data_IF_119521045923
#
_entry.id   IF_119521045923
#
_cell.length_a   1.000
_cell.length_b   1.000
_cell.length_c   1.000
_cell.angle_alpha   90.00
_cell.angle_beta   90.00
_cell.angle_gamma   90.00
#
_symmetry.space_group_name_H-M   'P 1'
#
loop_
_entity.id
_entity.type
_entity.pdbx_description
1 polymer ?
#
# COMPACT_ATOMS: atom_id res chain seq x y z
N UNK A 1 15.36 6.65 -20.50
CA UNK A 1 15.43 5.51 -19.27
C UNK A 1 14.51 4.41 -19.80
N UNK A 2 14.82 3.34 -18.82
CA UNK A 2 14.46 2.17 -18.91
C UNK A 2 12.77 1.88 -18.76
N UNK A 3 12.17 1.36 -19.90
CA UNK A 3 10.95 0.70 -19.67
C UNK A 3 10.12 0.23 -18.42
N UNK A 4 9.32 0.16 -17.92
CA UNK A 4 9.00 -0.29 -16.57
C UNK A 4 8.17 -1.52 -17.28
N UNK A 5 8.10 -2.81 -17.01
CA UNK A 5 6.91 -3.58 -17.57
C UNK A 5 6.89 -4.72 -16.40
N UNK A 6 5.64 -5.23 -16.80
CA UNK A 6 4.71 -5.74 -15.86
C UNK A 6 3.62 -6.57 -16.98
N UNK A 7 3.54 -8.29 -16.25
CA UNK A 7 1.93 -8.61 -16.89
C UNK A 7 0.54 -7.80 -16.40
N UNK A 8 1.02 -7.19 -14.88
CA UNK A 8 -0.01 -6.68 -14.24
C UNK A 8 -0.14 -5.24 -14.98
N UNK A 9 0.55 -4.70 -15.55
CA UNK A 9 0.59 -3.04 -15.96
C UNK A 9 0.71 -2.27 -14.96
N UNK A 10 1.83 -2.86 -13.50
CA UNK A 10 2.17 -2.05 -12.34
C UNK A 10 3.11 -2.64 -11.52
N UNK A 11 3.50 -2.30 -11.06
CA UNK A 11 4.45 -2.94 -10.17
C UNK A 11 4.14 -2.13 -8.45
N UNK A 12 4.18 -3.24 -7.76
CA UNK A 12 4.31 -2.45 -6.49
C UNK A 12 5.79 -2.56 -5.61
N UNK A 13 5.87 -0.74 -5.23
CA UNK A 13 6.99 -1.14 -4.47
C UNK A 13 6.85 -0.75 -2.95
N UNK A 14 6.96 -1.67 -1.78
CA UNK A 14 6.79 -1.68 -1.00
C UNK A 14 7.45 -1.75 0.06
N UNK A 15 7.70 -0.97 1.69
CA UNK A 15 8.64 -1.01 2.87
C UNK A 15 8.34 -0.83 3.87
N UNK A 16 8.66 -1.36 4.75
CA UNK A 16 8.38 -1.82 6.12
C UNK A 16 9.44 -1.70 7.14
N UNK A 17 9.28 -1.00 8.22
CA UNK A 17 10.13 -1.31 9.36
C UNK A 17 10.08 -2.71 10.27
N UNK A 18 11.25 -3.72 9.55
CA UNK A 18 10.58 -5.14 9.63
C UNK A 18 10.73 -5.27 11.25
N UNK A 19 12.01 -5.10 12.11
CA UNK A 19 12.18 -4.97 13.97
C UNK A 19 11.90 -3.61 14.07
N UNK A 20 10.90 -3.62 14.95
CA UNK A 20 10.78 -2.75 15.77
C UNK A 20 10.48 -3.05 17.67
N UNK A 21 10.31 -2.02 18.88
CA UNK A 21 10.61 -2.54 19.82
C UNK A 21 9.25 -2.23 19.88
N UNK A 22 8.33 -3.09 20.74
CA UNK A 22 7.54 -3.15 21.44
C UNK A 22 6.77 -2.01 22.07
N UNK A 23 5.40 -1.31 21.82
CA UNK A 23 5.10 0.34 21.65
C UNK A 23 6.30 1.13 20.94
N UNK A 24 6.57 0.68 19.74
CA UNK A 24 7.14 2.14 18.84
C UNK A 24 6.86 1.35 17.45
N UNK A 25 6.68 2.97 17.45
CA UNK A 25 5.83 2.94 15.58
C UNK A 25 7.01 2.02 14.74
N UNK A 26 6.10 1.28 13.78
CA UNK A 26 7.22 0.72 12.39
C UNK A 26 6.13 1.38 11.44
N UNK A 27 6.99 2.53 10.40
CA UNK A 27 7.08 3.16 9.12
C UNK A 27 6.53 2.54 8.08
N UNK A 28 5.55 2.53 7.33
CA UNK A 28 5.69 1.90 5.94
C UNK A 28 5.14 2.42 4.80
N UNK A 29 5.71 1.98 3.58
CA UNK A 29 5.28 3.22 2.40
C UNK A 29 5.09 1.68 1.67
N UNK A 30 3.94 2.43 0.34
CA UNK A 30 3.68 1.70 -0.63
C UNK A 30 3.35 2.34 -1.62
N UNK A 31 4.12 2.11 -2.72
CA UNK A 31 3.91 2.86 -4.21
C UNK A 31 3.55 2.35 -5.47
N UNK A 32 2.80 2.59 -5.51
CA UNK A 32 1.87 2.39 -7.03
C UNK A 32 2.94 2.43 -8.31
N UNK A 33 3.16 2.17 -9.25
CA UNK A 33 4.24 2.10 -10.21
C UNK A 33 3.88 1.55 -11.59
N UNK A 34 3.11 2.75 -12.58
CA UNK A 34 2.14 1.51 -13.45
C UNK A 34 3.23 1.38 -14.38
N UNK A 35 2.98 0.73 -15.74
CA UNK A 35 3.83 0.18 -16.38
C UNK A 35 3.31 -0.21 -17.32
N UNK A 36 4.30 -0.65 -18.50
CA UNK A 36 3.89 -0.74 -20.39
C UNK A 36 2.94 0.20 -20.98
N UNK A 37 3.43 1.62 -20.41
CA UNK A 37 2.59 2.77 -21.04
C UNK A 37 1.40 3.38 -20.08
N UNK A 38 0.88 2.29 -19.85
CA UNK A 38 -0.32 2.97 -18.46
C UNK A 38 0.41 3.75 -17.49
N UNK A 39 -1.35 4.36 -17.00
CA UNK A 39 -0.98 5.84 -16.58
C UNK A 39 -2.38 5.43 -15.21
N UNK A 40 -1.90 6.09 -14.28
CA UNK A 40 -2.99 5.98 -12.88
C UNK A 40 -4.22 6.99 -13.48
N UNK A 41 -5.26 6.03 -13.45
CA UNK A 41 -6.57 6.96 -14.10
C UNK A 41 -7.28 7.84 -12.82
N UNK A 42 -6.79 9.52 -12.97
CA UNK A 42 -6.98 10.03 -11.76
C UNK A 42 -8.66 10.33 -11.00
N UNK A 43 -9.29 10.12 -12.33
CA UNK A 43 -10.70 10.39 -12.06
C UNK A 43 -11.27 8.84 -11.30
N UNK A 44 -10.68 7.61 -11.24
CA UNK A 44 -11.23 7.00 -10.57
C UNK A 44 -10.49 6.41 -9.47
N UNK A 45 -11.55 5.79 -8.54
CA UNK A 45 -11.18 5.55 -6.85
C UNK A 45 -9.77 5.21 -6.49
N UNK A 46 -9.22 5.36 -5.75
CA UNK A 46 -8.18 4.65 -5.16
C UNK A 46 -8.43 4.45 -3.71
N UNK A 47 -8.37 3.12 -3.41
CA UNK A 47 -8.49 2.77 -1.72
C UNK A 47 -7.56 2.08 -1.16
N UNK A 48 -6.85 1.81 -0.52
CA UNK A 48 -6.17 0.96 0.43
C UNK A 48 -6.89 0.85 1.46
N UNK A 49 -7.19 -0.44 2.64
CA UNK A 49 -7.69 -0.72 3.74
C UNK A 49 -6.97 -1.78 4.61
N UNK A 50 -6.65 -2.17 5.45
CA UNK A 50 -5.63 -2.67 6.39
C UNK A 50 -7.17 -3.42 7.07
N UNK A 51 -6.87 -5.06 7.27
CA UNK A 51 -7.88 -5.77 8.14
C UNK A 51 -7.65 -5.62 9.08
N UNK A 52 -7.87 -4.70 9.67
CA UNK A 52 -7.24 -4.35 11.39
C UNK A 52 -7.69 -4.91 12.33
N UNK A 53 -9.12 -5.57 12.23
CA UNK A 53 -10.10 -6.06 13.31
C UNK A 53 -9.40 -7.19 13.31
N UNK A 54 -8.45 -7.80 12.88
CA UNK A 54 -7.35 -9.07 12.72
C UNK A 54 -6.19 -8.84 13.80
N UNK A 55 -5.77 -7.77 14.11
CA UNK A 55 -4.81 -7.64 14.76
C UNK A 55 -4.84 -6.19 15.67
N UNK A 56 -5.79 -7.26 17.23
CA UNK A 56 -6.18 -6.04 18.29
C UNK A 56 -5.19 -6.11 18.98
N UNK A 57 -3.55 -6.24 18.76
CA UNK A 57 -2.38 -5.78 19.51
C UNK A 57 -1.43 -4.58 18.48
N UNK A 58 -2.31 -4.59 17.36
CA UNK A 58 -1.58 -3.24 16.64
C UNK A 58 -2.62 -2.02 16.66
N UNK A 59 -2.05 -0.97 16.82
CA UNK A 59 -2.57 0.48 16.72
C UNK A 59 -2.06 1.11 15.36
N UNK A 60 -2.69 1.17 14.24
CA UNK A 60 -2.63 1.97 13.17
C UNK A 60 -3.10 3.35 13.13
N UNK A 61 -1.81 4.46 12.80
CA UNK A 61 -2.39 5.44 12.90
C UNK A 61 -3.61 5.72 11.84
N UNK A 62 -3.39 5.23 10.64
CA UNK A 62 -4.73 5.37 9.87
C UNK A 62 -5.26 3.74 9.10
N UNK A 63 -6.74 3.67 9.23
CA UNK A 63 -6.84 1.87 8.49
C UNK A 63 -7.19 1.99 7.15
N UNK A 64 -7.77 3.10 6.44
CA UNK A 64 -8.03 2.94 5.35
C UNK A 64 -7.46 4.88 4.47
N UNK A 65 -7.29 4.45 3.38
CA UNK A 65 -6.42 5.70 2.51
C UNK A 65 -7.35 5.62 1.44
N UNK A 66 -7.93 6.65 0.99
CA UNK A 66 -8.51 7.20 -0.27
C UNK A 66 -7.55 8.22 -1.54
N UNK A 67 -7.96 8.79 -2.18
CA UNK A 67 -6.96 9.67 -2.99
C UNK A 67 -6.62 10.88 -2.06
N UNK A 68 -7.84 11.53 -1.50
CA UNK A 68 -7.66 12.73 -0.29
C UNK A 68 -6.41 12.85 0.84
N UNK A 69 -6.00 11.21 0.54
CA UNK A 69 -4.89 11.29 1.08
C UNK A 69 -3.20 11.17 0.51
N UNK A 70 -3.35 11.42 -0.74
CA UNK A 70 -2.53 11.33 -1.24
C UNK A 70 -1.80 12.64 -1.80
N UNK A 71 -0.54 12.79 -2.23
CA UNK A 71 0.10 14.35 -2.72
C UNK A 71 0.11 14.25 -3.90
N UNK A 72 0.49 13.05 -4.60
CA UNK A 72 0.19 13.05 -6.20
C UNK A 72 -0.55 11.41 -6.86
N UNK A 73 -1.63 12.03 -7.31
CA UNK A 73 -2.52 10.53 -7.60
C UNK A 73 -1.82 10.12 -9.14
N UNK A 74 -0.96 11.08 -9.81
CA UNK A 74 -0.76 10.10 -10.95
C UNK A 74 0.88 9.00 -10.37
N UNK A 75 1.01 9.64 -8.81
CA UNK A 75 2.69 8.73 -8.16
C UNK A 75 2.16 8.74 -7.15
N UNK A 76 0.85 7.23 -6.44
CA UNK A 76 0.63 7.49 -5.54
C UNK A 76 1.74 7.00 -4.57
N UNK A 77 1.79 7.46 -3.72
CA UNK A 77 2.48 6.55 -2.28
C UNK A 77 1.93 6.89 -1.35
N UNK A 78 1.40 5.80 -0.48
CA UNK A 78 0.52 5.81 0.69
C UNK A 78 1.53 5.12 1.69
N UNK A 79 1.77 6.16 3.02
CA UNK A 79 2.43 6.12 4.22
C UNK A 79 2.26 6.29 5.62
N UNK A 80 2.51 5.95 6.78
CA UNK A 80 1.74 5.44 8.03
C UNK A 80 2.87 4.82 9.11
N UNK A 81 1.98 4.49 10.10
CA UNK A 81 2.63 4.03 11.34
C UNK A 81 1.51 3.29 11.95
N UNK A 82 2.28 1.90 12.47
CA UNK A 82 1.66 0.71 12.85
C UNK A 82 2.27 0.69 14.21
N UNK A 83 1.84 0.70 15.64
CA UNK A 83 2.76 0.06 16.72
C UNK A 83 1.95 -1.14 17.11
N UNK A 84 2.81 -1.85 17.22
CA UNK A 84 2.58 -3.30 18.09
C UNK A 84 3.03 -3.01 19.44
N UNK A 85 1.54 -3.43 20.03
CA UNK A 85 1.33 -3.71 21.57
C UNK A 85 2.16 -4.57 22.38
N UNK A 86 2.56 -5.68 21.77
CA UNK A 86 2.74 -7.08 22.22
C UNK A 86 3.94 -7.48 21.31
N UNK A 87 4.89 -8.18 22.08
CA UNK A 87 5.93 -9.20 21.07
C UNK A 87 5.46 -9.85 20.13
N UNK A 88 6.33 -9.99 19.34
CA UNK A 88 5.05 -11.48 18.23
C UNK A 88 5.50 -10.81 16.11
N UNK A 89 5.26 -11.81 16.02
CA UNK A 89 5.38 -11.65 14.31
C UNK A 89 4.25 -11.14 13.73
N UNK A 90 3.93 -10.09 13.06
CA UNK A 90 3.17 -10.03 12.70
C UNK A 90 2.56 -10.08 11.11
N UNK A 91 1.74 -10.29 10.37
CA UNK A 91 1.61 -10.48 9.09
C UNK A 91 0.36 -9.89 8.58
N UNK A 92 0.31 -8.34 8.26
CA UNK A 92 -0.46 -7.74 8.70
C UNK A 92 -1.14 -7.83 7.04
N UNK A 93 -2.15 -7.94 6.66
CA UNK A 93 -2.76 -7.99 5.46
C UNK A 93 -3.69 -6.28 5.01
N UNK A 94 -4.15 -5.87 3.95
CA UNK A 94 -4.76 -5.19 3.38
C UNK A 94 -5.29 -5.37 2.27
N UNK A 95 -5.86 -4.47 1.28
CA UNK A 95 -6.55 -4.48 0.01
C UNK A 95 -6.26 -3.42 -0.85
N UNK A 96 -5.84 -3.59 -1.51
CA UNK A 96 -5.50 -1.94 -2.74
C UNK A 96 -6.10 -2.14 -3.56
N UNK A 97 -7.17 -1.24 -4.11
CA UNK A 97 -7.70 -1.25 -5.43
C UNK A 97 -7.31 0.22 -6.26
N UNK A 98 -7.78 0.33 -7.50
CA UNK A 98 -6.77 1.52 -8.42
C UNK A 98 -6.99 0.74 -10.00
N UNK A 99 -7.26 1.93 -10.56
CA UNK A 99 -7.29 1.79 -11.89
C UNK A 99 -6.37 2.45 -12.89
N UNK A 100 -5.65 2.06 -13.82
CA UNK A 100 -4.40 2.35 -14.68
C UNK A 100 -5.23 2.14 -15.95
N UNK A 101 -4.81 3.64 -16.63
CA UNK A 101 -5.00 3.14 -18.31
C UNK A 101 -4.49 3.85 -19.09
N UNK A 102 -4.61 3.01 -20.64
CA UNK A 102 -3.73 3.56 -21.61
C UNK A 102 -4.31 4.96 -22.42
N UNK A 103 -4.09 5.40 -23.43
CA UNK A 103 -5.20 5.98 -24.18
C UNK A 103 -6.60 6.03 -25.05
N UNK A 104 -6.19 4.40 -24.71
CA UNK A 104 -7.62 3.54 -25.00
C UNK A 104 -8.86 2.76 -23.93
N UNK A 105 -7.60 1.80 -23.21
CA UNK A 105 -7.91 0.94 -22.60
C UNK A 105 -7.77 1.23 -20.90
N UNK A 106 -8.55 1.23 -19.97
CA UNK A 106 -8.61 1.19 -18.71
C UNK A 106 -8.61 -0.09 -17.75
N UNK A 107 -7.88 -0.33 -17.05
CA UNK A 107 -8.05 -1.88 -16.04
C UNK A 107 -8.14 -1.58 -14.89
N UNK A 108 -9.19 -1.95 -13.85
CA UNK A 108 -9.39 -1.93 -12.89
C UNK A 108 -8.71 -2.85 -12.04
N UNK A 109 -7.91 -2.36 -11.12
CA UNK A 109 -6.85 -3.63 -10.48
C UNK A 109 -6.98 -3.68 -8.65
N UNK A 110 -6.49 -4.58 -8.57
CA UNK A 110 -7.25 -5.39 -6.94
C UNK A 110 -6.35 -6.30 -6.34
N UNK A 111 -5.06 -5.72 -5.28
CA UNK A 111 -4.47 -6.48 -5.15
C UNK A 111 -4.00 -6.30 -3.80
N UNK A 112 -3.79 -7.53 -3.00
CA UNK A 112 -3.35 -7.67 -1.82
C UNK A 112 -2.09 -6.90 -1.49
N UNK A 113 -2.07 -6.50 -0.14
CA UNK A 113 -1.18 -6.39 1.02
C UNK A 113 -0.53 -6.93 2.04
N UNK A 114 0.41 -6.99 2.08
CA UNK A 114 0.94 -7.55 2.89
C UNK A 114 2.25 -7.24 3.24
N UNK A 115 2.31 -6.71 4.66
CA UNK A 115 3.44 -6.32 5.69
C UNK A 115 3.89 -7.20 6.84
N UNK A 116 5.28 -7.40 6.80
CA UNK A 116 5.93 -8.53 8.03
C UNK A 116 6.51 -7.71 9.18
N UNK A 117 5.96 -7.37 10.28
CA UNK A 117 6.76 -6.85 11.85
C UNK A 117 7.15 -7.90 12.28
N UNK A 118 8.33 -8.02 13.06
CA UNK A 118 8.46 -8.05 14.12
C UNK A 118 8.96 -7.46 15.13
N UNK A 119 8.26 -7.77 16.55
CA UNK A 119 8.18 -6.66 17.76
C UNK A 119 9.18 -7.66 18.54
N UNK A 120 9.91 -6.82 18.93
CA UNK A 120 10.87 -7.53 19.67
C UNK A 120 10.63 -6.46 21.59
#
# INVERSE_FOLDING_TARGET
GEKLTSPDHYILKQSVSEIVKVNTPAEFRIEILPTDGYEMEVEAPINLKFATENYPDLIFDKVSFSKKDLNDIKRPVFSGKITPKKAGEYNIKGELSFVVCTSTICEPKKTDINLHIKAE
#
